data_IF_977737467695
#
_entry.id   IF_977737467695
#
_cell.length_a   1.000
_cell.length_b   1.000
_cell.length_c   1.000
_cell.angle_alpha   90.00
_cell.angle_beta   90.00
_cell.angle_gamma   90.00
#
_symmetry.space_group_name_H-M   'P 1'
#
loop_
_entity.id
_entity.type
_entity.pdbx_description
1 polymer ?
#
# COMPACT_ATOMS: atom_id res chain seq x y z
N UNK A 1 -3.86 -51.29 3.85
CA UNK A 1 -3.19 -51.31 2.76
C UNK A 1 -1.98 -50.06 2.57
N UNK A 2 -0.90 -50.39 1.90
CA UNK A 2 0.46 -49.34 1.80
C UNK A 2 0.59 -48.48 0.72
N UNK A 3 0.74 -46.98 0.59
CA UNK A 3 0.47 -46.38 -0.02
C UNK A 3 2.31 -45.63 -0.07
N UNK A 4 2.53 -46.13 -1.54
CA UNK A 4 3.78 -45.36 -2.25
C UNK A 4 4.14 -44.87 -2.71
N UNK A 5 4.38 -43.97 -2.23
CA UNK A 5 4.66 -42.53 -2.73
C UNK A 5 5.78 -42.37 -3.52
N UNK A 6 5.84 -41.85 -4.45
CA UNK A 6 7.38 -42.21 -5.06
C UNK A 6 8.55 -41.69 -4.85
N UNK A 7 9.86 -42.72 -5.00
CA UNK A 7 10.90 -42.56 -5.14
C UNK A 7 11.52 -41.09 -5.42
N UNK A 8 12.17 -40.15 -4.77
CA UNK A 8 12.60 -39.03 -5.69
C UNK A 8 12.20 -37.96 -5.93
N UNK A 9 10.64 -37.72 -5.77
CA UNK A 9 10.31 -36.72 -6.35
C UNK A 9 10.48 -35.28 -5.49
N UNK A 10 10.89 -34.23 -5.86
CA UNK A 10 10.75 -32.88 -5.55
C UNK A 10 9.85 -32.29 -6.17
N UNK A 11 8.91 -32.15 -4.80
CA UNK A 11 7.64 -31.47 -4.81
C UNK A 11 8.12 -29.64 -4.18
N UNK A 12 8.40 -28.75 -4.99
CA UNK A 12 8.17 -27.78 -4.91
C UNK A 12 6.54 -26.77 -4.75
N UNK A 13 6.74 -25.96 -3.68
CA UNK A 13 5.45 -25.31 -3.72
C UNK A 13 4.36 -26.13 -3.88
N UNK A 14 3.95 -27.48 -3.32
CA UNK A 14 2.90 -27.72 -3.05
C UNK A 14 2.56 -28.13 -1.04
N UNK A 15 1.39 -27.61 -0.88
CA UNK A 15 0.57 -27.99 0.28
C UNK A 15 -0.36 -29.32 0.84
N UNK A 16 0.30 -29.82 1.30
CA UNK A 16 -0.21 -31.34 1.13
C UNK A 16 -0.49 -31.68 2.96
N UNK A 17 -1.67 -31.27 2.98
CA UNK A 17 -2.64 -31.05 4.19
C UNK A 17 -4.06 -30.31 3.43
N UNK A 18 -5.19 -30.51 4.51
CA UNK A 18 -5.90 -29.43 4.59
C UNK A 18 -5.61 -28.97 5.18
N UNK A 19 -4.80 -27.67 4.75
CA UNK A 19 -4.65 -26.06 5.72
C UNK A 19 -5.81 -25.55 6.26
N UNK A 20 -6.09 -25.98 7.43
CA UNK A 20 -6.98 -24.48 7.89
C UNK A 20 -5.96 -23.29 7.77
N UNK A 21 -5.86 -22.43 6.58
CA UNK A 21 -5.46 -20.96 6.54
C UNK A 21 -6.65 -20.43 7.30
N UNK A 22 -6.07 -20.14 8.61
CA UNK A 22 -6.12 -19.45 9.52
C UNK A 22 -4.71 -18.97 9.67
N UNK A 23 -4.35 -17.57 9.13
CA UNK A 23 -3.22 -17.00 8.63
C UNK A 23 -2.63 -17.00 7.65
N UNK A 24 -3.34 -17.08 6.47
CA UNK A 24 -2.37 -15.95 5.42
C UNK A 24 -3.56 -15.09 5.55
N UNK A 25 -3.18 -14.05 6.18
CA UNK A 25 -3.69 -12.73 6.29
C UNK A 25 -3.35 -12.61 4.83
N UNK A 26 -3.97 -12.24 3.57
CA UNK A 26 -3.82 -11.56 2.55
C UNK A 26 -2.61 -10.52 2.48
N UNK A 27 -1.67 -10.60 2.33
CA UNK A 27 -0.62 -9.90 2.17
C UNK A 27 -0.91 -8.31 0.85
N UNK A 28 -1.69 -8.16 2.19
CA UNK A 28 -2.14 -6.79 1.37
C UNK A 28 -0.68 -5.82 1.45
N UNK A 29 -0.56 -5.77 -0.13
CA UNK A 29 0.89 -4.69 -0.44
C UNK A 29 0.66 -3.53 0.19
N UNK A 30 0.33 -3.17 1.23
CA UNK A 30 0.05 -1.53 1.95
C UNK A 30 1.02 -1.06 1.44
N UNK A 31 0.60 -0.24 0.20
CA UNK A 31 1.70 0.52 -0.34
C UNK A 31 2.59 1.62 0.40
N UNK A 32 3.61 2.09 -0.26
CA UNK A 32 4.88 2.58 0.66
C UNK A 32 3.78 4.09 1.05
N UNK A 33 3.07 4.59 1.14
CA UNK A 33 2.11 5.60 1.78
C UNK A 33 1.75 5.20 3.61
N UNK A 34 1.52 3.90 3.33
CA UNK A 34 0.56 3.33 4.39
C UNK A 34 2.33 2.54 5.41
N UNK A 35 3.03 2.30 5.02
CA UNK A 35 4.40 1.52 5.30
C UNK A 35 5.33 2.73 6.12
N UNK A 36 5.31 3.95 6.10
CA UNK A 36 6.08 5.40 5.97
C UNK A 36 4.96 6.47 6.39
N UNK A 37 4.03 6.59 7.64
CA UNK A 37 3.23 7.76 7.69
C UNK A 37 4.04 9.35 8.21
N UNK A 38 5.25 9.13 8.45
CA UNK A 38 5.81 9.83 8.87
C UNK A 38 6.23 10.38 7.88
N UNK A 39 6.78 9.77 6.82
CA UNK A 39 7.64 10.55 5.94
C UNK A 39 7.19 11.02 4.41
N UNK A 40 5.62 10.44 4.59
CA UNK A 40 4.37 10.89 3.72
C UNK A 40 4.12 12.28 4.36
N UNK A 41 4.09 12.37 5.56
CA UNK A 41 3.08 13.67 6.37
C UNK A 41 4.85 14.66 5.65
N UNK A 42 6.06 14.60 6.08
CA UNK A 42 6.74 15.72 6.02
C UNK A 42 6.95 16.02 4.29
N UNK A 43 6.69 14.73 3.67
CA UNK A 43 6.63 15.54 2.25
C UNK A 43 5.43 16.43 1.77
N UNK A 44 4.21 15.71 1.80
CA UNK A 44 2.81 16.17 1.76
C UNK A 44 3.11 17.82 2.69
N UNK A 45 3.99 18.12 3.69
CA UNK A 45 4.05 19.19 4.51
C UNK A 45 4.65 20.12 3.80
N UNK A 46 6.21 19.54 3.04
CA UNK A 46 6.98 20.43 2.44
C UNK A 46 6.51 20.86 0.98
N UNK A 47 5.34 20.14 0.10
CA UNK A 47 4.93 20.54 -1.18
C UNK A 47 4.02 21.55 -1.03
N UNK A 48 2.74 21.61 0.26
CA UNK A 48 2.13 22.08 0.48
C UNK A 48 2.60 23.51 1.07
N UNK A 49 3.74 23.83 1.98
CA UNK A 49 4.34 24.97 1.91
C UNK A 49 5.45 25.50 0.91
N UNK A 50 5.43 24.93 -0.30
CA UNK A 50 5.89 25.54 -1.18
C UNK A 50 4.58 25.94 -1.67
N UNK A 51 4.11 25.24 -2.18
CA UNK A 51 2.66 25.79 -3.20
C UNK A 51 2.16 26.97 -2.31
N UNK A 52 2.13 27.22 -1.11
CA UNK A 52 1.68 28.00 -0.43
C UNK A 52 2.66 29.53 -0.67
N UNK A 53 3.97 29.44 -1.47
CA UNK A 53 4.94 30.05 -1.64
C UNK A 53 5.04 31.32 -2.53
N UNK A 54 3.67 30.90 -3.75
CA UNK A 54 3.70 31.32 -5.23
C UNK A 54 2.22 32.33 -4.89
N UNK A 55 1.91 33.64 -5.74
CA UNK A 55 1.84 34.43 -5.90
C UNK A 55 -0.07 34.23 -6.27
N UNK A 56 -0.07 32.58 -6.76
CA UNK A 56 -1.25 32.35 -8.14
C UNK A 56 -2.20 32.33 -6.70
N UNK A 57 -1.91 32.25 -5.24
CA UNK A 57 -3.11 32.38 -4.41
C UNK A 57 -4.25 33.47 -4.54
N UNK A 58 -3.99 34.59 -5.10
CA UNK A 58 -4.77 35.27 -4.72
C UNK A 58 -6.18 35.12 -6.44
N UNK A 59 -5.58 34.21 -7.50
CA UNK A 59 -6.85 34.27 -8.54
C UNK A 59 -7.40 32.76 -8.23
N UNK A 60 -6.87 31.83 -7.44
CA UNK A 60 -7.71 31.27 -6.55
C UNK A 60 -8.44 31.77 -5.45
N UNK A 61 -8.50 32.94 -4.61
CA UNK A 61 -9.42 33.10 -3.55
C UNK A 61 -10.30 34.56 -4.66
N UNK A 62 -9.97 35.26 -5.39
CA UNK A 62 -10.73 35.86 -6.21
C UNK A 62 -11.98 34.72 -7.16
N UNK A 63 -11.60 33.07 -7.44
CA UNK A 63 -12.29 32.21 -7.98
C UNK A 63 -13.17 31.89 -6.66
N UNK A 64 -12.91 31.63 -5.90
CA UNK A 64 -13.79 30.96 -4.37
C UNK A 64 -14.96 32.29 -3.77
N UNK A 65 -14.42 33.48 -4.22
CA UNK A 65 -15.20 34.41 -4.29
C UNK A 65 -16.20 35.04 -5.07
N UNK A 66 -16.21 34.57 -5.98
CA UNK A 66 -16.95 34.54 -7.21
C UNK A 66 -17.77 32.94 -7.51
N UNK A 67 -17.89 32.31 -6.65
CA UNK A 67 -18.64 30.98 -6.45
C UNK A 67 -19.47 31.43 -4.97
N UNK A 68 -19.19 32.16 -4.35
CA UNK A 68 -20.26 32.30 -2.85
C UNK A 68 -20.77 33.92 -3.31
#
# INVERSE_FOLDING_TARGET
MKIKIGDKNKIKDSIIGKQNIVGNEAKNNEGFFHKHPVLTALLTSFVIGFLLLFSFWDDVINFIENIF
#
